data_IF_818527372294
#
_entry.id   IF_818527372294
#
_cell.length_a   1.000
_cell.length_b   1.000
_cell.length_c   1.000
_cell.angle_alpha   90.00
_cell.angle_beta   90.00
_cell.angle_gamma   90.00
#
_symmetry.space_group_name_H-M   'P 1'
#
loop_
_entity.id
_entity.type
_entity.pdbx_description
1 polymer ?
#
# COMPACT_ATOMS: atom_id res chain seq x y z
N UNK A 1 -28.78 -14.22 7.09
CA UNK A 1 -27.62 -14.09 7.01
C UNK A 1 -27.27 -12.63 6.74
N UNK A 2 -26.66 -11.77 6.93
CA UNK A 2 -26.11 -10.56 6.71
C UNK A 2 -25.21 -10.53 5.75
N UNK A 3 -24.98 -10.06 4.75
CA UNK A 3 -24.21 -10.13 3.25
C UNK A 3 -23.11 -8.95 3.88
N UNK A 4 -23.64 -7.69 4.70
CA UNK A 4 -22.96 -6.68 5.06
C UNK A 4 -21.92 -6.68 6.17
N UNK A 5 -21.66 -7.90 7.14
CA UNK A 5 -20.35 -7.69 7.59
C UNK A 5 -19.23 -8.39 7.42
N UNK A 6 -19.11 -9.09 5.95
CA UNK A 6 -17.83 -9.69 5.66
C UNK A 6 -17.32 -8.71 4.22
N UNK A 7 -17.81 -7.90 4.44
CA UNK A 7 -16.97 -6.26 3.54
C UNK A 7 -16.36 -5.54 4.26
N UNK A 8 -16.48 -5.26 5.43
CA UNK A 8 -15.65 -4.66 6.20
C UNK A 8 -14.43 -5.14 6.85
N UNK A 9 -13.90 -6.61 6.75
CA UNK A 9 -13.07 -7.23 7.21
C UNK A 9 -12.03 -6.94 5.54
N UNK A 10 -12.14 -7.42 4.59
CA UNK A 10 -11.68 -6.79 3.39
C UNK A 10 -10.95 -5.80 3.19
N UNK A 11 -11.51 -4.86 3.86
CA UNK A 11 -10.95 -3.24 3.61
C UNK A 11 -9.82 -2.78 4.54
N UNK A 12 -9.62 -3.75 5.48
CA UNK A 12 -8.91 -3.61 6.63
C UNK A 12 -7.45 -3.71 6.65
N UNK A 13 -6.81 -4.14 5.38
CA UNK A 13 -5.84 -4.78 4.72
C UNK A 13 -4.59 -3.60 4.27
N UNK A 14 -5.36 -3.25 3.01
CA UNK A 14 -5.18 -2.26 2.32
C UNK A 14 -4.38 -0.77 3.20
N UNK A 15 -5.62 -0.90 4.23
CA UNK A 15 -5.20 0.70 4.83
C UNK A 15 -4.07 0.35 6.16
N UNK A 16 -3.74 -1.15 6.14
CA UNK A 16 -2.21 -1.25 6.90
C UNK A 16 -0.93 -1.09 6.55
N UNK A 17 -0.81 -0.77 4.92
CA UNK A 17 0.16 -0.99 4.08
C UNK A 17 0.40 0.43 3.62
N UNK A 18 1.53 1.09 3.31
CA UNK A 18 2.15 2.67 2.82
C UNK A 18 2.98 1.66 1.75
N UNK A 19 2.96 2.63 0.79
CA UNK A 19 4.12 3.04 -0.56
C UNK A 19 5.14 3.73 -0.36
N UNK A 20 6.00 4.02 -0.10
CA UNK A 20 7.35 5.38 0.27
C UNK A 20 7.93 4.72 -1.12
N UNK A 21 8.37 6.35 -2.07
CA UNK A 21 9.28 6.04 -2.57
C UNK A 21 10.94 6.32 -1.77
N UNK A 22 11.65 5.47 -2.41
CA UNK A 22 12.85 5.08 -1.58
C UNK A 22 13.94 6.16 -1.91
N UNK A 23 13.88 7.28 -2.78
CA UNK A 23 14.62 8.15 -3.21
C UNK A 23 14.24 9.56 -2.49
N UNK A 24 12.90 9.83 -2.00
CA UNK A 24 12.08 11.23 -1.98
C UNK A 24 11.56 11.03 -0.69
N UNK A 25 11.38 9.53 0.13
CA UNK A 25 10.39 9.42 1.62
C UNK A 25 9.11 9.69 1.25
N UNK A 26 8.66 10.15 0.08
CA UNK A 26 6.87 10.14 0.03
C UNK A 26 5.99 9.25 0.08
N UNK A 27 5.46 9.18 1.36
CA UNK A 27 4.43 7.98 1.48
C UNK A 27 3.24 8.46 0.74
N UNK A 28 2.37 7.17 0.48
CA UNK A 28 1.07 7.01 -0.23
C UNK A 28 0.33 5.83 0.46
N UNK A 29 -0.96 6.08 0.57
CA UNK A 29 -1.63 4.99 0.71
C UNK A 29 -1.83 3.40 -0.41
N UNK A 30 -0.89 2.28 0.36
CA UNK A 30 -1.65 0.96 -0.46
C UNK A 30 -3.01 0.95 -0.99
N UNK A 31 -4.11 1.02 -0.38
CA UNK A 31 -5.47 0.96 -0.40
C UNK A 31 -5.63 1.56 -2.75
N UNK A 32 -4.66 2.72 -2.76
CA UNK A 32 -4.90 2.93 -3.99
C UNK A 32 -4.65 1.73 -5.36
N UNK A 33 -3.98 0.77 -4.72
CA UNK A 33 -3.28 -0.35 -5.95
C UNK A 33 -4.20 -0.94 -5.56
N UNK A 34 -5.67 -1.55 -4.75
CA UNK A 34 -5.99 -2.62 -4.49
C UNK A 34 -5.72 -3.56 -4.03
N UNK A 35 -6.76 -4.03 -2.93
CA UNK A 35 -6.63 -4.87 -1.64
C UNK A 35 -5.72 -6.31 -2.45
N UNK A 36 -6.23 -7.15 -3.32
CA UNK A 36 -5.64 -7.97 -3.79
C UNK A 36 -4.33 -8.52 -3.94
N UNK A 37 -3.48 -7.43 -3.32
CA UNK A 37 -2.24 -8.10 -3.77
C UNK A 37 -1.29 -8.33 -2.16
N UNK A 38 -1.95 -7.50 -1.57
CA UNK A 38 -1.60 -6.84 0.31
C UNK A 38 -1.33 -8.57 0.99
N UNK A 39 -2.52 -9.13 1.18
CA UNK A 39 -2.67 -9.99 1.86
C UNK A 39 -1.83 -11.18 2.65
N UNK A 40 -0.51 -11.39 1.35
CA UNK A 40 0.46 -12.34 1.49
C UNK A 40 1.97 -11.36 1.60
N UNK A 41 1.56 -10.40 1.15
CA UNK A 41 3.18 -9.82 0.49
C UNK A 41 4.11 -9.99 1.67
N UNK A 42 5.29 -10.50 2.15
CA UNK A 42 6.51 -9.76 2.54
C UNK A 42 6.90 -8.00 2.01
N UNK A 43 7.62 -7.38 2.56
CA UNK A 43 7.73 -6.26 2.47
C UNK A 43 8.64 -6.21 1.18
N UNK A 44 8.05 -5.42 -0.10
CA UNK A 44 8.75 -5.59 -1.49
C UNK A 44 8.59 -4.66 -1.72
N UNK A 45 9.38 -4.27 -3.37
CA UNK A 45 9.42 -3.39 -3.89
C UNK A 45 9.42 -3.08 -5.16
N UNK A 46 8.57 -1.85 -5.79
CA UNK A 46 8.28 -2.48 -7.74
C UNK A 46 8.71 -0.85 -8.02
N UNK A 47 8.97 -0.72 -9.55
CA UNK A 47 9.09 0.51 -9.69
C UNK A 47 7.99 1.08 -10.07
N UNK A 48 7.54 2.66 -9.67
CA UNK A 48 6.53 3.17 -9.91
C UNK A 48 6.84 4.60 -10.06
N UNK A 49 6.09 5.51 -10.51
CA UNK A 49 6.25 6.46 -11.02
C UNK A 49 5.90 7.68 -9.43
N UNK A 50 7.08 8.75 -8.86
CA UNK A 50 6.64 9.14 -8.10
C UNK A 50 6.60 10.64 -8.62
N UNK A 51 5.53 11.30 -8.08
CA UNK A 51 4.67 12.90 -8.41
C UNK A 51 5.66 13.81 -8.16
N UNK A 52 6.58 13.78 -6.68
CA UNK A 52 7.44 14.23 -5.90
C UNK A 52 8.55 14.51 -6.89
N UNK A 53 9.37 13.50 -7.47
CA UNK A 53 10.53 13.14 -8.62
C UNK A 53 9.96 13.39 -9.74
N UNK A 54 8.82 13.31 -10.16
CA UNK A 54 8.05 13.30 -11.31
C UNK A 54 8.96 12.58 -12.47
N UNK A 55 9.61 11.28 -12.01
CA UNK A 55 10.62 10.36 -12.81
C UNK A 55 9.53 8.95 -11.81
N UNK A 56 10.35 8.02 -12.96
CA UNK A 56 10.04 6.37 -11.87
C UNK A 56 11.46 6.32 -11.11
N UNK A 57 10.72 5.90 -9.93
CA UNK A 57 11.82 5.41 -8.97
C UNK A 57 11.29 4.42 -8.11
N UNK A 58 11.97 3.71 -7.53
CA UNK A 58 12.02 2.67 -6.81
C UNK A 58 10.36 2.87 -5.71
N UNK A 59 10.08 2.28 -5.51
CA UNK A 59 8.94 2.52 -4.52
C UNK A 59 8.86 1.39 -3.59
N UNK A 60 9.10 1.56 -2.16
CA UNK A 60 9.11 0.00 -1.55
C UNK A 60 7.41 -0.15 -0.62
N UNK A 61 6.90 -1.66 -0.72
CA UNK A 61 5.56 -1.48 0.13
C UNK A 61 6.08 -2.01 1.42
N UNK A 62 5.86 -1.30 2.11
CA UNK A 62 5.84 -1.71 3.89
C UNK A 62 4.54 -2.23 4.58
N UNK A 63 4.21 -2.75 5.53
CA UNK A 63 3.37 -2.05 6.65
C UNK A 63 3.41 -0.46 7.03
N UNK A 64 2.35 -0.10 7.11
CA UNK A 64 2.43 1.04 8.06
C UNK A 64 3.02 1.31 9.72
N UNK A 65 3.97 1.19 10.08
CA UNK A 65 4.38 1.19 11.53
C UNK A 65 3.06 2.07 12.12
N UNK A 66 1.88 0.60 12.37
CA UNK A 66 1.34 1.20 14.14
C UNK A 66 2.33 1.92 15.33
N UNK A 67 1.91 3.40 15.19
CA UNK A 67 2.32 3.89 16.33
C UNK A 67 1.72 3.78 17.65
#
# INVERSE_FOLDING_TARGET
>A
MDLSENIKDELHIADKWQLRCKECGKVRDAAELGDNRISDLAPSWTLGWCSSCRKLRIIIMEPKKAG
#
